data_IF_210979934502
#
_entry.id   IF_210979934502
#
_cell.length_a   1.000
_cell.length_b   1.000
_cell.length_c   1.000
_cell.angle_alpha   90.00
_cell.angle_beta   90.00
_cell.angle_gamma   90.00
#
_symmetry.space_group_name_H-M   'P 1'
#
loop_
_entity.id
_entity.type
_entity.pdbx_description
1 polymer ?
#
# COMPACT_ATOMS: atom_id res chain seq x y z
N UNK A 1 11.42 -11.69 9.30
CA UNK A 1 10.20 -11.08 9.43
C UNK A 1 10.02 -9.22 9.57
N UNK A 2 9.23 -8.71 8.50
CA UNK A 2 9.67 -7.50 8.65
C UNK A 2 8.43 -7.18 9.87
N UNK A 3 9.06 -5.75 10.16
CA UNK A 3 8.46 -5.18 11.78
C UNK A 3 7.98 -3.73 11.27
N UNK A 4 6.64 -3.45 11.39
CA UNK A 4 6.51 -2.01 10.93
C UNK A 4 5.74 -1.70 12.78
N UNK A 5 6.24 -0.85 12.96
CA UNK A 5 6.79 0.34 14.44
C UNK A 5 5.95 1.55 14.11
N UNK A 6 5.19 2.08 15.27
CA UNK A 6 4.63 3.61 15.38
C UNK A 6 5.44 3.87 16.67
N UNK A 7 6.46 4.52 16.39
CA UNK A 7 7.03 5.74 17.55
C UNK A 7 6.40 7.18 17.69
N UNK A 8 5.88 7.56 18.53
CA UNK A 8 5.47 8.26 18.74
C UNK A 8 4.41 9.10 17.40
N UNK A 9 4.55 9.85 16.53
CA UNK A 9 3.80 10.79 15.74
C UNK A 9 4.83 9.91 14.25
N UNK A 10 5.29 8.85 14.23
CA UNK A 10 6.28 8.48 13.04
C UNK A 10 5.84 6.68 13.13
N UNK A 11 6.04 6.20 11.49
CA UNK A 11 6.39 4.58 11.17
C UNK A 11 7.88 4.38 11.42
N UNK A 12 8.30 3.40 11.72
CA UNK A 12 9.49 2.56 11.98
C UNK A 12 9.08 1.43 11.08
N UNK A 13 9.95 1.41 9.91
CA UNK A 13 9.82 -0.05 9.00
C UNK A 13 11.46 -0.88 9.37
N UNK A 14 11.79 -1.86 9.64
CA UNK A 14 12.74 -2.30 10.80
C UNK A 14 13.97 -1.34 10.95
N UNK A 15 13.66 -0.74 12.02
CA UNK A 15 14.24 0.20 12.81
C UNK A 15 14.66 1.32 11.63
N UNK A 16 14.29 1.74 10.40
CA UNK A 16 14.27 3.29 9.51
C UNK A 16 12.82 3.54 10.17
N UNK A 17 13.22 5.09 9.71
CA UNK A 17 11.64 6.17 9.51
C UNK A 17 11.43 5.21 8.57
N UNK A 18 10.37 5.42 8.54
CA UNK A 18 9.12 5.37 6.92
C UNK A 18 8.07 5.99 6.71
N UNK A 19 7.97 6.40 5.44
CA UNK A 19 7.00 7.26 5.20
C UNK A 19 6.04 6.73 4.63
N UNK A 20 4.31 6.51 4.79
CA UNK A 20 3.85 5.66 4.45
C UNK A 20 3.52 6.60 2.84
N UNK A 21 3.57 6.50 2.14
CA UNK A 21 2.62 6.99 1.06
C UNK A 21 1.45 6.03 -0.14
N UNK A 22 0.14 5.80 0.49
CA UNK A 22 -0.76 5.55 0.18
C UNK A 22 -1.74 5.65 -1.10
N UNK A 23 -1.85 4.60 -1.88
CA UNK A 23 -2.85 5.10 -2.71
C UNK A 23 -3.79 4.02 -3.10
N UNK A 24 -5.12 4.40 -2.83
CA UNK A 24 -6.22 3.24 -2.77
C UNK A 24 -6.79 2.23 -4.34
N UNK A 25 -6.68 1.17 -4.42
CA UNK A 25 -6.80 0.19 -5.33
C UNK A 25 -7.81 -0.64 -4.62
N UNK A 26 -9.14 -0.48 -4.93
CA UNK A 26 -9.84 -1.26 -4.65
C UNK A 26 -10.26 -2.74 -5.65
N UNK A 27 -9.53 -4.13 -4.98
CA UNK A 27 -8.94 -5.26 -5.94
C UNK A 27 -10.63 -5.54 -6.52
N UNK A 28 -12.07 -5.46 -6.13
CA UNK A 28 -12.94 -5.90 -6.14
C UNK A 28 -13.86 -5.41 -7.35
N UNK A 29 -12.99 -4.19 -7.69
CA UNK A 29 -13.69 -3.16 -8.64
C UNK A 29 -12.71 -3.04 -9.93
N UNK A 30 -11.91 -3.73 -9.94
CA UNK A 30 -10.79 -3.74 -10.87
C UNK A 30 -10.74 -5.41 -11.18
N UNK A 31 -10.79 -5.62 -12.73
CA UNK A 31 -10.61 -6.74 -13.56
C UNK A 31 -9.65 -7.36 -12.86
N UNK A 32 -8.80 -8.74 -12.53
CA UNK A 32 -7.96 -9.34 -11.94
C UNK A 32 -6.86 -9.59 -12.90
N UNK A 33 -6.95 -9.42 -14.16
CA UNK A 33 -6.12 -9.34 -15.32
C UNK A 33 -5.07 -8.36 -15.60
N UNK A 34 -5.84 -7.13 -14.55
CA UNK A 34 -5.25 -5.82 -14.82
C UNK A 34 -4.74 -5.36 -13.36
N UNK A 35 -4.51 -6.31 -11.89
CA UNK A 35 -4.21 -5.93 -11.25
C UNK A 35 -2.74 -5.13 -11.08
N UNK A 36 -1.77 -6.45 -11.88
CA UNK A 36 -0.20 -5.90 -12.00
C UNK A 36 0.32 -4.43 -12.84
N UNK A 37 -0.66 -3.83 -13.72
CA UNK A 37 -0.48 -3.10 -14.12
C UNK A 37 -0.55 -1.90 -13.28
N UNK A 38 -2.00 -1.53 -12.72
CA UNK A 38 -2.48 -0.68 -11.71
C UNK A 38 -1.43 -0.65 -10.63
N UNK A 39 -0.96 -1.82 -9.72
CA UNK A 39 0.15 -1.32 -9.17
C UNK A 39 1.45 -0.86 -9.87
N UNK A 40 1.53 -1.54 -11.12
CA UNK A 40 2.73 -1.01 -11.40
C UNK A 40 2.73 0.97 -11.56
N UNK A 41 1.30 1.17 -12.29
CA UNK A 41 1.68 2.34 -12.39
C UNK A 41 1.32 3.19 -11.11
N UNK A 42 0.78 2.48 -10.10
CA UNK A 42 0.34 3.16 -8.47
C UNK A 42 1.99 3.42 -8.04
N UNK A 43 3.04 1.95 -8.31
CA UNK A 43 4.71 2.19 -7.86
C UNK A 43 5.17 3.69 -8.88
N UNK A 44 5.17 3.61 -10.09
CA UNK A 44 5.70 4.48 -10.88
C UNK A 44 5.15 5.88 -10.53
N UNK A 45 4.14 6.06 -9.92
CA UNK A 45 3.93 7.54 -9.23
C UNK A 45 4.74 7.75 -7.69
N UNK A 46 5.15 6.70 -7.51
CA UNK A 46 6.15 7.14 -5.91
C UNK A 46 5.44 6.57 -5.15
N UNK A 47 4.73 5.99 -4.80
CA UNK A 47 3.45 4.96 -3.99
C UNK A 47 4.28 3.84 -3.21
N UNK A 48 4.43 3.90 -2.22
CA UNK A 48 5.14 2.96 -1.30
C UNK A 48 4.02 1.50 -0.92
N UNK A 49 3.03 2.17 -0.69
CA UNK A 49 1.61 1.30 0.21
C UNK A 49 0.43 1.48 -1.38
N UNK A 50 -0.42 0.25 -1.07
CA UNK A 50 -1.21 0.29 -1.47
C UNK A 50 -2.74 0.09 -0.55
N UNK A 51 -3.56 0.44 -0.47
CA UNK A 51 -4.88 0.64 0.43
C UNK A 51 -6.12 0.05 -0.46
N UNK A 52 -6.71 -1.18 -0.04
CA UNK A 52 -8.21 -1.33 -0.50
C UNK A 52 -8.64 -1.72 0.93
N UNK A 53 -10.10 -1.76 0.71
CA UNK A 53 -11.45 -2.45 1.30
C UNK A 53 -11.44 -3.60 1.32
N UNK A 54 -11.89 -4.97 1.85
CA UNK A 54 -12.57 -5.65 1.99
C UNK A 54 -14.41 -5.73 1.88
N UNK A 55 -14.75 -6.09 0.84
CA UNK A 55 -16.25 -5.99 0.85
C UNK A 55 -16.84 -7.02 1.55
N UNK A 56 -17.81 -6.99 2.80
CA UNK A 56 -17.84 -8.12 3.33
C UNK A 56 -19.26 -8.70 2.75
N UNK A 57 -20.24 -7.87 2.11
CA UNK A 57 -21.29 -8.63 1.20
C UNK A 57 -21.15 -9.33 0.12
#
# INVERSE_FOLDING_TARGET
MGKLEIRGKQFFYNDKPFRIISGAIHYFRVVPQYWEDRLSKLKACGFNTVETYIPWN
#
